data_IF_209120497838
#
_entry.id   IF_209120497838
#
_cell.length_a   1.000
_cell.length_b   1.000
_cell.length_c   1.000
_cell.angle_alpha   90.00
_cell.angle_beta   90.00
_cell.angle_gamma   90.00
#
_symmetry.space_group_name_H-M   'P 1'
#
loop_
_entity.id
_entity.type
_entity.pdbx_description
1 polymer ?
#
# COMPACT_ATOMS: atom_id res chain seq x y z
N UNK A 1 -10.16 -1.54 -11.32
CA UNK A 1 -9.08 -1.79 -10.87
C UNK A 1 -8.60 -2.23 -9.44
N UNK A 2 -7.64 -3.15 -8.99
CA UNK A 2 -7.10 -3.63 -8.30
C UNK A 2 -5.96 -2.51 -7.76
N UNK A 3 -5.80 -1.41 -6.51
CA UNK A 3 -4.68 -0.54 -6.27
C UNK A 3 -4.10 -1.38 -4.85
N UNK A 4 -2.91 -1.66 -4.65
CA UNK A 4 -2.02 -1.89 -3.54
C UNK A 4 -1.28 -0.50 -3.23
N UNK A 5 -1.16 -0.54 -1.88
CA UNK A 5 -0.36 0.50 -1.46
C UNK A 5 0.90 0.04 -0.47
N UNK A 6 1.73 0.56 -0.99
CA UNK A 6 3.12 0.72 0.03
C UNK A 6 3.43 1.82 0.82
N UNK A 7 3.01 1.03 2.46
CA UNK A 7 3.47 2.07 3.62
C UNK A 7 2.03 2.79 3.92
N UNK A 8 0.88 1.69 3.98
CA UNK A 8 -0.13 2.34 3.98
C UNK A 8 -0.21 2.85 5.60
N UNK A 9 0.75 2.64 6.20
CA UNK A 9 0.73 3.03 8.18
C UNK A 9 0.98 4.62 7.41
N UNK A 10 1.32 5.66 6.69
CA UNK A 10 2.30 6.64 6.78
C UNK A 10 0.78 7.62 6.47
N UNK A 11 0.99 8.72 6.55
CA UNK A 11 -0.19 9.58 6.72
C UNK A 11 -0.52 10.12 5.33
N UNK A 12 0.07 9.53 4.19
CA UNK A 12 -0.14 9.45 2.55
C UNK A 12 -0.55 8.42 2.57
N UNK A 13 -0.64 7.37 3.03
CA UNK A 13 -1.28 6.15 2.90
C UNK A 13 -2.78 6.11 3.21
N UNK A 14 -2.72 6.60 4.50
CA UNK A 14 -4.08 6.63 4.97
C UNK A 14 -5.35 7.37 3.99
N UNK A 15 -4.64 8.57 3.62
CA UNK A 15 -5.42 9.72 3.02
C UNK A 15 -6.28 8.67 1.39
N UNK A 16 -4.84 7.94 0.73
CA UNK A 16 -4.99 7.16 -0.12
C UNK A 16 -6.10 6.11 0.09
N UNK A 17 -6.07 5.55 1.04
CA UNK A 17 -6.98 3.98 1.90
C UNK A 17 -8.60 4.83 1.59
N UNK A 18 -8.59 6.42 2.24
CA UNK A 18 -9.74 6.63 2.16
C UNK A 18 -10.72 7.33 0.72
N UNK A 19 -9.38 8.12 -0.09
CA UNK A 19 -9.84 8.20 -1.42
C UNK A 19 -10.10 6.95 -1.97
N UNK A 20 -9.65 5.96 -2.08
CA UNK A 20 -9.60 4.37 -3.10
C UNK A 20 -11.08 3.85 -2.06
N UNK A 21 -11.07 4.20 -1.21
CA UNK A 21 -12.62 3.76 -0.57
C UNK A 21 -13.64 4.52 -0.97
N UNK A 22 -13.73 5.76 -1.51
CA UNK A 22 -14.95 6.36 -2.22
C UNK A 22 -14.44 6.08 -3.64
N UNK A 23 -13.84 5.91 -4.26
CA UNK A 23 -13.63 5.46 -5.81
C UNK A 23 -14.55 4.50 -6.15
N UNK A 24 -15.18 4.53 -7.51
CA UNK A 24 -16.12 3.86 -8.48
C UNK A 24 -15.01 3.15 -8.88
N UNK A 25 -14.15 3.16 -9.51
CA UNK A 25 -13.62 2.55 -10.49
C UNK A 25 -12.26 1.73 -10.29
N UNK A 26 -11.38 2.42 -8.71
CA UNK A 26 -10.46 1.12 -8.14
C UNK A 26 -11.00 1.26 -6.58
N UNK A 27 -10.53 0.11 -6.88
CA UNK A 27 -10.57 -0.64 -5.31
C UNK A 27 -9.15 -1.07 -4.61
N UNK A 28 -9.05 -0.61 -3.39
CA UNK A 28 -7.88 -1.02 -2.57
C UNK A 28 -8.25 -2.62 -2.45
N UNK A 29 -6.81 -3.30 -2.93
CA UNK A 29 -6.66 -4.86 -2.77
C UNK A 29 -5.58 -5.51 -1.55
N UNK A 30 -4.86 -4.90 -1.25
CA UNK A 30 -3.90 -5.13 -0.62
C UNK A 30 -3.34 -3.61 0.06
N UNK A 31 -2.48 -3.75 1.52
CA UNK A 31 -2.09 -2.18 1.55
C UNK A 31 -0.61 -3.19 2.60
N UNK A 32 0.46 -2.73 1.85
CA UNK A 32 1.90 -3.00 3.04
C UNK A 32 2.16 -1.98 4.01
N UNK A 33 2.92 -3.08 4.73
CA UNK A 33 3.85 -2.20 6.00
C UNK A 33 5.31 -2.88 6.21
N UNK A 34 5.76 -1.94 6.53
CA UNK A 34 7.35 -2.63 7.00
C UNK A 34 6.90 -3.88 8.10
N UNK A 35 8.12 -5.11 7.12
CA UNK A 35 8.09 -6.75 8.38
C UNK A 35 8.18 -6.17 9.66
N UNK A 36 9.14 -4.81 10.09
CA UNK A 36 8.99 -5.15 11.43
C UNK A 36 7.46 -3.74 12.15
N UNK A 37 6.32 -3.45 11.16
CA UNK A 37 5.72 -2.79 11.89
C UNK A 37 4.75 -3.45 12.80
N UNK A 38 4.33 -1.98 13.99
CA UNK A 38 2.78 -3.05 14.87
C UNK A 38 1.65 -3.02 14.25
N UNK A 39 1.91 -2.63 13.00
CA UNK A 39 0.67 -2.06 12.52
C UNK A 39 0.28 -3.45 11.41
N UNK A 40 1.08 -4.42 11.26
CA UNK A 40 1.20 -5.75 10.77
C UNK A 40 -0.39 -6.56 11.27
N UNK A 41 -0.97 -7.01 10.19
CA UNK A 41 -2.48 -7.98 10.58
C UNK A 41 -3.17 -6.75 11.03
N UNK A 42 -3.05 -5.33 11.14
CA UNK A 42 -4.04 -4.84 11.99
C UNK A 42 -5.27 -4.25 10.26
N UNK A 43 -6.15 -4.22 10.63
CA UNK A 43 -7.32 -3.77 9.39
C UNK A 43 -7.30 -1.85 9.18
N UNK A 44 -6.98 -2.10 7.79
CA UNK A 44 -6.57 -1.04 7.03
C UNK A 44 -7.79 0.58 7.09
N UNK A 45 -8.96 0.01 7.24
CA UNK A 45 -10.05 0.48 7.03
C UNK A 45 -9.90 1.37 8.68
N UNK A 46 -9.62 0.73 9.82
CA UNK A 46 -9.90 1.02 11.21
C UNK A 46 -8.61 2.06 11.81
N UNK A 47 -7.46 1.82 10.79
CA UNK A 47 -5.85 2.50 10.53
C UNK A 47 -6.52 4.08 10.05
N UNK A 48 -7.00 3.45 9.23
CA UNK A 48 -7.45 5.02 8.28
C UNK A 48 -8.53 5.92 9.16
N UNK A 49 -9.54 5.37 9.86
CA UNK A 49 -10.24 6.04 10.52
C UNK A 49 -11.87 6.07 10.04
N UNK A 50 -11.76 5.08 8.98
CA UNK A 50 -13.04 5.08 8.04
C UNK A 50 -13.75 3.64 8.48
N UNK A 51 -13.70 2.91 9.47
CA UNK A 51 -13.84 1.80 9.88
C UNK A 51 -13.65 0.72 9.15
N UNK A 52 -13.95 -0.46 9.08
CA UNK A 52 -13.30 -1.74 9.10
C UNK A 52 -13.82 -1.91 7.52
N UNK A 53 -12.72 -2.48 6.82
CA UNK A 53 -12.67 -2.64 5.44
C UNK A 53 -11.88 -3.99 5.05
N UNK A 54 -12.23 -4.80 4.17
CA UNK A 54 -11.57 -6.01 4.00
C UNK A 54 -9.88 -6.56 3.50
N UNK A 55 -9.89 -5.72 4.01
CA UNK A 55 -8.13 -5.14 3.88
C UNK A 55 -7.83 -5.07 4.64
N UNK A 56 -6.56 -5.90 5.33
CA UNK A 56 -5.40 -5.60 6.87
C UNK A 56 -4.41 -6.12 5.80
N UNK A 57 -3.12 -4.66 6.75
CA UNK A 57 -1.90 -4.74 6.55
C UNK A 57 -1.21 -5.23 6.44
N UNK A 58 -0.56 -6.08 5.20
CA UNK A 58 0.29 -7.00 5.07
C UNK A 58 1.73 -6.52 5.50
N UNK A 59 2.95 -7.41 5.87
CA UNK A 59 4.44 -7.19 5.70
C UNK A 59 5.04 -7.38 4.55
N UNK A 60 5.59 -6.48 3.80
CA UNK A 60 6.12 -6.70 2.49
C UNK A 60 6.55 -7.68 2.01
N UNK A 61 7.26 -8.85 3.05
CA UNK A 61 8.17 -9.70 3.07
C UNK A 61 6.77 -11.16 2.16
N UNK A 62 5.68 -10.39 2.78
CA UNK A 62 4.35 -11.96 2.34
C UNK A 62 3.81 -10.89 1.32
N UNK A 63 3.55 -9.88 0.91
CA UNK A 63 3.36 -9.50 -0.37
C UNK A 63 3.44 -10.35 -1.68
N UNK A 64 2.54 -10.78 -2.28
CA UNK A 64 2.10 -11.46 -3.52
C UNK A 64 2.05 -11.01 -4.79
N UNK A 65 2.68 -10.88 -6.10
CA UNK A 65 2.27 -10.45 -7.08
C UNK A 65 1.24 -10.42 -7.86
N UNK A 66 0.06 -11.29 -7.28
CA UNK A 66 -1.17 -11.38 -8.12
C UNK A 66 -1.93 -10.66 -7.27
N UNK A 67 -1.95 -9.88 -6.43
CA UNK A 67 -2.65 -9.46 -5.23
C UNK A 67 -3.11 -7.89 -5.34
N UNK A 68 -2.33 -7.18 -7.04
CA UNK A 68 -3.08 -6.22 -7.28
C UNK A 68 -2.44 -5.76 -8.67
N UNK A 69 -3.41 -4.87 -9.22
CA UNK A 69 -2.80 -4.61 -10.68
C UNK A 69 -1.56 -3.22 -10.88
N UNK A 70 -2.23 -2.24 -10.24
CA UNK A 70 -0.95 -1.08 -9.64
C UNK A 70 -0.34 -1.03 -8.20
N UNK A 71 0.66 -0.62 -7.89
CA UNK A 71 1.08 -0.39 -6.52
C UNK A 71 1.06 1.14 -6.50
N UNK A 72 0.63 1.53 -5.60
CA UNK A 72 1.09 3.19 -5.26
C UNK A 72 2.73 3.56 -4.33
N UNK A 73 3.24 4.28 -4.18
CA UNK A 73 4.33 4.26 -3.57
C UNK A 73 4.37 5.65 -2.99
N UNK A 74 4.47 6.08 -1.86
CA UNK A 74 4.32 7.62 -1.31
C UNK A 74 5.56 7.55 0.02
N UNK A 75 6.05 6.36 0.16
CA UNK A 75 6.95 6.22 1.72
C UNK A 75 7.80 7.49 0.90
N UNK A 76 8.96 7.17 2.30
CA UNK A 76 10.25 7.93 2.00
C UNK A 76 11.38 7.35 1.21
N UNK A 77 12.20 8.58 0.69
CA UNK A 77 13.49 8.38 -0.26
C UNK A 77 13.65 7.12 0.47
N UNK A 78 14.32 6.83 1.54
CA UNK A 78 14.89 5.62 2.13
C UNK A 78 14.63 4.24 1.96
N UNK A 79 13.29 3.96 1.67
CA UNK A 79 11.96 2.24 1.49
C UNK A 79 12.57 2.67 0.14
N UNK A 80 11.79 3.76 -1.01
CA UNK A 80 11.54 3.54 -1.71
C UNK A 80 12.04 2.21 -2.75
N UNK A 81 13.70 2.54 -2.56
CA UNK A 81 14.85 1.37 -3.69
C UNK A 81 14.56 0.04 -2.84
N UNK A 82 13.42 -0.72 -1.94
CA UNK A 82 13.39 -1.83 -1.78
C UNK A 82 11.88 -2.18 -2.16
N UNK A 83 11.11 -1.45 -1.94
CA UNK A 83 9.94 -0.90 -2.81
C UNK A 83 9.75 -1.72 -4.26
N UNK A 84 10.65 -0.65 -5.35
CA UNK A 84 10.69 -0.85 -6.37
C UNK A 84 11.62 -1.89 -7.11
N UNK A 85 12.47 -2.63 -6.37
CA UNK A 85 13.28 -3.74 -6.34
C UNK A 85 12.14 -5.21 -6.40
N UNK A 86 10.76 -5.02 -5.31
CA UNK A 86 10.03 -5.79 -5.80
C UNK A 86 9.24 -5.51 -6.59
N UNK A 87 8.83 -4.43 -7.01
CA UNK A 87 7.98 -3.97 -8.55
C UNK A 87 8.49 -4.78 -9.85
N UNK A 88 9.89 -4.68 -9.89
CA UNK A 88 10.80 -4.66 -11.00
C UNK A 88 10.48 -6.71 -11.17
N UNK A 89 11.10 -6.97 -9.84
CA UNK A 89 11.13 -8.53 -9.67
C UNK A 89 9.88 -9.28 -10.01
N UNK A 90 8.27 -8.68 -9.62
CA UNK A 90 6.86 -8.98 -9.75
C UNK A 90 6.54 -8.48 -11.17
N UNK A 91 7.31 -7.67 -11.95
CA UNK A 91 6.82 -7.06 -12.92
C UNK A 91 5.43 -6.53 -12.61
N UNK A 92 5.48 -5.62 -11.52
CA UNK A 92 4.00 -4.80 -11.10
C UNK A 92 4.35 -3.41 -11.29
N UNK A 93 3.76 -3.23 -12.12
CA UNK A 93 3.65 -1.52 -12.66
C UNK A 93 3.32 -0.99 -11.42
N UNK A 94 3.95 0.51 -11.20
CA UNK A 94 4.27 1.12 -9.85
C UNK A 94 3.97 2.57 -9.97
N UNK A 95 3.56 3.68 -9.42
CA UNK A 95 3.38 5.11 -9.14
C UNK A 95 3.58 5.61 -7.92
N UNK A 96 4.67 6.14 -8.24
CA UNK A 96 5.31 6.64 -6.90
C UNK A 96 5.44 8.40 -7.31
N UNK A 97 4.99 8.75 -5.88
CA UNK A 97 4.36 10.14 -5.42
C UNK A 97 5.74 10.44 -3.89
N UNK A 98 6.67 9.83 -4.02
CA UNK A 98 7.47 10.40 -2.89
C UNK A 98 8.07 11.75 -2.91
N UNK A 99 8.28 12.65 -2.74
CA UNK A 99 8.48 13.42 -2.61
C UNK A 99 10.20 13.76 -2.14
N UNK A 100 11.11 14.40 -3.04
CA UNK A 100 12.38 14.59 -2.68
C UNK A 100 13.35 13.58 -3.30
N UNK A 101 13.00 12.74 -4.04
CA UNK A 101 13.69 12.45 -5.24
C UNK A 101 14.40 13.18 -6.01
#
# INVERSE_FOLDING_TARGET
>A
MKVGLFGANGRMGRVLVEALDLSEDAQLSVATVRDDSPWVGLNVGELAGIGKKDVDCTALSDLSGNDADVMIDFTLPSVIESNLTWCIKNKMPVVIGTTGL
#
